data_IF_969565743105
#
_entry.id   IF_969565743105
#
_cell.length_a   1.000
_cell.length_b   1.000
_cell.length_c   1.000
_cell.angle_alpha   90.00
_cell.angle_beta   90.00
_cell.angle_gamma   90.00
#
_symmetry.space_group_name_H-M   'P 1'
#
loop_
_entity.id
_entity.type
_entity.pdbx_description
1 polymer ?
#
# COMPACT_ATOMS: atom_id res chain seq x y z
N UNK A 1 13.73 2.59 5.82
CA UNK A 1 13.04 2.78 4.60
C UNK A 1 11.99 1.32 4.50
N UNK A 2 10.54 1.73 4.52
CA UNK A 2 9.35 0.84 4.15
C UNK A 2 9.10 0.44 3.13
N UNK A 3 9.71 -0.88 3.40
CA UNK A 3 9.29 -1.53 1.91
C UNK A 3 7.70 -1.58 1.78
N UNK A 4 6.44 -1.11 2.67
CA UNK A 4 5.24 -0.88 2.29
C UNK A 4 4.91 -0.02 1.41
N UNK A 5 5.83 1.23 1.14
CA UNK A 5 5.31 2.07 0.58
C UNK A 5 5.93 1.61 -0.93
N UNK A 6 6.94 1.01 -1.16
CA UNK A 6 7.49 0.16 -2.58
C UNK A 6 6.40 -0.22 -2.78
N UNK A 7 5.70 -1.18 -2.25
CA UNK A 7 4.68 -2.33 -2.53
C UNK A 7 3.99 -1.66 -3.17
N UNK A 8 3.09 -0.65 -2.44
CA UNK A 8 2.13 0.10 -3.42
C UNK A 8 2.79 0.43 -3.94
N UNK A 9 4.22 1.36 -4.40
CA UNK A 9 3.89 1.69 -5.92
C UNK A 9 4.20 0.64 -6.88
N UNK A 10 4.80 -0.66 -6.25
CA UNK A 10 4.35 -1.63 -7.59
C UNK A 10 3.05 -1.84 -7.89
N UNK A 11 2.27 -2.24 -6.77
CA UNK A 11 0.76 -1.91 -6.98
C UNK A 11 0.46 -1.55 -7.76
N UNK A 12 0.94 -0.15 -7.90
CA UNK A 12 0.09 0.73 -9.11
C UNK A 12 1.19 0.83 -10.41
N UNK A 13 2.31 0.58 -10.24
CA UNK A 13 3.11 0.75 -11.87
C UNK A 13 3.15 -1.04 -12.19
N UNK A 14 2.97 -2.06 -11.40
CA UNK A 14 2.67 -3.19 -11.99
C UNK A 14 1.84 -4.16 -11.45
N UNK A 15 2.12 -5.50 -10.63
CA UNK A 15 1.31 -6.27 -10.34
C UNK A 15 2.03 -6.77 -9.16
N UNK A 16 0.96 -7.10 -8.06
CA UNK A 16 1.50 -7.53 -6.79
C UNK A 16 0.87 -8.21 -6.01
N UNK A 17 1.12 -9.48 -5.42
CA UNK A 17 -0.21 -10.08 -4.81
C UNK A 17 -0.65 -9.13 -3.93
N UNK A 18 -1.83 -9.30 -3.45
CA UNK A 18 -2.87 -9.32 -2.02
C UNK A 18 -2.08 -9.63 -0.69
N UNK A 19 -1.35 -10.80 -0.74
CA UNK A 19 -0.84 -11.14 0.70
C UNK A 19 0.55 -10.61 0.57
N UNK A 20 1.12 -9.50 -0.30
CA UNK A 20 2.50 -9.16 -0.10
C UNK A 20 1.94 -7.88 0.71
N UNK A 21 1.48 -7.50 0.06
CA UNK A 21 0.85 -6.06 0.63
C UNK A 21 0.07 -6.33 1.59
N UNK A 22 -0.47 -7.08 1.70
CA UNK A 22 -1.49 -7.38 3.89
C UNK A 22 -0.16 -7.76 4.64
N UNK A 23 0.76 -8.57 4.14
CA UNK A 23 1.70 -8.81 5.02
C UNK A 23 3.05 -7.54 4.83
N UNK A 24 3.27 -6.42 4.05
CA UNK A 24 3.69 -5.63 4.35
C UNK A 24 3.43 -4.63 5.28
N UNK A 25 1.69 -4.65 5.21
CA UNK A 25 1.22 -3.35 6.34
C UNK A 25 0.91 -3.74 7.20
N UNK A 26 1.46 -4.91 7.45
CA UNK A 26 1.07 -5.57 8.76
C UNK A 26 2.36 -5.33 9.69
N UNK A 27 3.49 -5.17 8.71
CA UNK A 27 4.94 -4.92 9.17
C UNK A 27 4.92 -3.38 9.55
N UNK A 28 4.36 -2.43 8.73
CA UNK A 28 4.39 -1.23 8.44
C UNK A 28 3.35 -0.69 9.64
N UNK A 29 2.42 -1.52 10.28
CA UNK A 29 1.73 -0.94 11.21
C UNK A 29 2.37 -1.66 12.85
N UNK A 30 3.45 -2.68 12.67
CA UNK A 30 4.21 -2.38 13.61
C UNK A 30 5.29 -1.46 13.86
N UNK A 31 5.97 -0.94 12.97
CA UNK A 31 6.78 -0.02 13.13
C UNK A 31 6.21 1.66 13.47
N UNK A 32 5.14 1.53 12.60
CA UNK A 32 4.07 2.90 12.72
C UNK A 32 3.10 2.92 13.69
N UNK A 33 2.86 2.49 14.88
CA UNK A 33 1.48 1.84 15.69
C UNK A 33 0.94 3.10 15.70
N UNK A 34 1.19 4.56 15.45
CA UNK A 34 0.45 5.56 15.56
C UNK A 34 -0.40 6.14 14.60
N UNK A 35 -1.70 5.86 14.54
CA UNK A 35 -2.75 6.24 13.41
C UNK A 35 -2.37 7.65 13.08
N UNK A 36 -1.84 8.25 13.78
CA UNK A 36 -1.94 9.72 13.49
C UNK A 36 -0.71 9.76 12.24
N UNK A 37 0.41 8.86 13.28
CA UNK A 37 1.75 8.76 12.17
C UNK A 37 1.70 8.26 10.83
N UNK A 38 1.12 6.86 10.82
CA UNK A 38 0.23 6.55 9.30
C UNK A 38 -0.16 7.16 8.49
N UNK A 39 -1.77 8.11 9.06
CA UNK A 39 -2.49 9.20 8.11
C UNK A 39 -1.12 10.08 7.82
N UNK A 40 -0.31 10.75 8.08
CA UNK A 40 0.75 11.95 7.91
C UNK A 40 1.82 11.57 7.03
N UNK A 41 2.03 9.73 7.12
CA UNK A 41 2.68 8.70 6.07
C UNK A 41 2.16 8.82 5.00
N UNK A 42 1.47 8.15 4.86
CA UNK A 42 0.33 8.11 3.97
C UNK A 42 -0.08 9.04 3.19
N UNK A 43 -0.02 10.37 3.96
CA UNK A 43 -0.46 11.64 3.23
C UNK A 43 0.68 12.00 2.18
N UNK A 44 1.68 12.14 2.54
CA UNK A 44 2.87 12.45 2.76
C UNK A 44 3.61 11.44 0.99
N UNK A 45 3.10 10.25 1.26
CA UNK A 45 3.35 9.55 0.39
C UNK A 45 2.34 9.64 -1.20
N UNK A 46 0.97 10.23 -1.04
CA UNK A 46 0.10 10.54 -2.00
C UNK A 46 0.57 11.74 -1.91
N UNK A 47 0.86 12.71 -1.82
CA UNK A 47 1.60 14.16 -2.37
C UNK A 47 2.98 13.91 -3.19
N UNK A 48 3.58 12.97 -2.64
CA UNK A 48 4.79 12.72 -3.10
C UNK A 48 4.60 12.01 -4.40
N UNK A 49 3.99 10.77 -4.13
CA UNK A 49 3.46 9.70 -5.26
C UNK A 49 2.81 10.00 -6.41
N UNK A 50 1.19 10.62 -5.74
CA UNK A 50 0.01 10.29 -6.52
C UNK A 50 -0.91 9.04 -6.21
N UNK A 51 -0.01 8.19 -5.12
CA UNK A 51 -0.76 6.72 -5.01
C UNK A 51 -1.19 6.87 -3.68
N UNK A 52 -2.45 6.15 -3.06
CA UNK A 52 -3.02 5.85 -1.92
C UNK A 52 -2.63 4.84 -1.07
N UNK A 53 -1.95 4.72 -0.10
CA UNK A 53 -1.29 3.26 0.29
C UNK A 53 -2.81 2.64 1.01
N UNK A 54 -3.88 3.21 1.04
CA UNK A 54 -4.81 3.18 1.64
C UNK A 54 -6.01 1.95 0.92
N UNK A 55 -5.91 3.00 -0.46
CA UNK A 55 -6.40 2.00 -1.64
C UNK A 55 -5.76 0.81 -1.90
N UNK A 56 -4.61 1.15 -2.09
CA UNK A 56 -3.50 -0.82 -1.81
C UNK A 56 -4.42 -1.41 -1.01
N UNK A 57 -4.09 -1.24 0.34
CA UNK A 57 -4.60 -1.95 1.54
C UNK A 57 -5.82 -2.60 1.33
N UNK A 58 -6.79 -1.72 0.72
CA UNK A 58 -8.40 -1.77 0.54
C UNK A 58 -8.38 -3.17 -0.72
N UNK A 59 -7.97 -2.78 -1.90
CA UNK A 59 -8.05 -3.40 -2.78
C UNK A 59 -7.69 -5.30 -2.08
N UNK A 60 -6.18 -5.01 -1.76
CA UNK A 60 -5.63 -6.28 -0.99
C UNK A 60 -6.38 -6.85 0.27
N UNK A 61 -7.13 -6.35 0.55
CA UNK A 61 -8.38 -7.19 1.03
C UNK A 61 -9.48 -8.09 0.31
N UNK A 62 -10.02 -6.81 -0.37
CA UNK A 62 -10.86 -7.19 -1.32
C UNK A 62 -10.32 -8.60 -1.90
N UNK A 63 -9.31 -8.39 -2.40
CA UNK A 63 -8.60 -9.92 -3.32
C UNK A 63 -8.83 -10.75 -2.98
N UNK A 64 -7.91 -10.82 -1.54
CA UNK A 64 -7.34 -11.56 -0.47
C UNK A 64 -6.59 -12.44 -1.24
N UNK A 65 -6.56 -12.98 -1.91
CA UNK A 65 -5.68 -13.96 -3.00
C UNK A 65 -5.35 -13.47 -3.98
N UNK A 66 -4.20 -13.43 -4.43
CA UNK A 66 -3.68 -13.66 -6.49
C UNK A 66 -3.30 -11.92 -5.98
N UNK A 67 -3.15 -11.88 -7.79
CA UNK A 67 -2.05 -10.12 -8.05
C UNK A 67 -3.15 -9.38 -8.25
N UNK A 68 -2.87 -8.42 -7.92
CA UNK A 68 -4.32 -7.28 -8.86
C UNK A 68 -2.81 -5.63 -9.01
N UNK A 69 -3.27 -4.84 -9.47
CA UNK A 69 -2.74 -3.52 -10.20
C UNK A 69 -3.80 -2.84 -9.87
N UNK A 70 -3.53 -1.54 -9.68
CA UNK A 70 -4.08 0.02 -9.49
C UNK A 70 -4.02 0.34 -10.28
N UNK A 71 -3.12 0.60 -11.24
CA UNK A 71 -2.16 1.24 -12.40
C UNK A 71 -3.52 2.42 -12.83
N UNK A 72 -3.90 1.20 -13.59
CA UNK A 72 -4.10 1.87 -14.83
C UNK A 72 -5.60 1.24 -15.04
N UNK A 73 -6.23 2.11 -14.85
CA UNK A 73 -7.13 1.74 -14.98
C UNK A 73 -8.16 2.51 -16.31
N UNK A 74 -7.58 2.13 -16.63
CA UNK A 74 -8.49 3.39 -17.98
C UNK A 74 -9.73 2.70 -18.43
#
# INVERSE_FOLDING_TARGET
>A
MLSFLNDVERAYEEKITAEEILSSYKFFKKIVPSKAEEKRIGREFEIASGYSLYRAVQAAKQKEKGMFSLGKEI
#
